data_IF_471790886425
#
_entry.id   IF_471790886425
#
_cell.length_a   1.000
_cell.length_b   1.000
_cell.length_c   1.000
_cell.angle_alpha   90.00
_cell.angle_beta   90.00
_cell.angle_gamma   90.00
#
_symmetry.space_group_name_H-M   'P 1'
#
loop_
_entity.id
_entity.type
_entity.pdbx_description
1 polymer ?
#
# COMPACT_ATOMS: atom_id res chain seq x y z
N UNK A 1 -9.18 4.23 -14.25
CA UNK A 1 -8.09 3.37 -13.72
C UNK A 1 -7.85 4.06 -12.36
N UNK A 2 -8.40 2.78 -11.41
CA UNK A 2 -7.96 2.70 -10.09
C UNK A 2 -6.83 2.76 -9.40
N UNK A 3 -6.75 4.36 -8.47
CA UNK A 3 -5.24 4.28 -8.12
C UNK A 3 -5.24 3.77 -6.89
N UNK A 4 -4.11 2.90 -6.08
CA UNK A 4 -4.04 2.25 -4.94
C UNK A 4 -2.89 3.38 -4.05
N UNK A 5 -3.46 4.04 -2.81
CA UNK A 5 -2.41 4.53 -2.19
C UNK A 5 -2.42 3.96 -0.95
N UNK A 6 -1.02 3.61 -1.06
CA UNK A 6 -0.96 2.33 0.56
C UNK A 6 -0.12 3.52 1.84
N UNK A 7 -0.49 3.82 2.56
CA UNK A 7 0.08 4.49 3.43
C UNK A 7 0.51 3.68 4.88
N UNK A 8 1.59 3.92 5.34
CA UNK A 8 1.74 3.02 6.70
C UNK A 8 2.92 3.64 7.43
N UNK A 9 3.02 3.51 9.12
CA UNK A 9 4.00 3.76 9.45
C UNK A 9 5.26 2.79 9.83
N UNK A 10 5.37 2.16 9.32
CA UNK A 10 6.30 1.08 9.01
C UNK A 10 7.00 1.59 7.64
N UNK A 11 8.70 1.38 8.11
CA UNK A 11 9.72 1.99 7.02
C UNK A 11 9.54 0.95 5.62
N UNK A 12 9.72 1.54 4.79
CA UNK A 12 9.41 0.74 3.36
C UNK A 12 11.36 0.73 2.94
N UNK A 13 11.84 -0.69 2.99
CA UNK A 13 13.31 -0.60 2.58
C UNK A 13 13.28 -1.69 1.37
N UNK A 14 14.47 -2.31 0.80
CA UNK A 14 14.41 -2.95 -0.60
C UNK A 14 13.36 -4.21 -0.49
N UNK A 15 13.90 -4.74 1.16
CA UNK A 15 13.53 -5.80 1.60
C UNK A 15 12.22 -5.98 1.98
N UNK A 16 11.31 -5.03 1.96
CA UNK A 16 10.21 -4.93 2.57
C UNK A 16 9.26 -5.29 0.98
N UNK A 17 8.16 -6.51 1.71
CA UNK A 17 7.45 -7.12 1.25
C UNK A 17 6.58 -6.57 0.26
N UNK A 18 6.73 -5.12 -0.34
CA UNK A 18 5.63 -4.67 -1.15
C UNK A 18 5.85 -5.23 -2.63
N UNK A 19 6.28 -6.11 -3.58
CA UNK A 19 6.36 -6.88 -4.53
C UNK A 19 5.14 -7.91 -4.01
N UNK A 20 5.50 -8.57 -2.85
CA UNK A 20 4.17 -9.77 -2.84
C UNK A 20 2.68 -8.81 -2.25
N UNK A 21 3.14 -7.39 -1.36
CA UNK A 21 1.83 -6.80 -1.67
C UNK A 21 1.41 -6.47 -2.92
N UNK A 22 1.91 -5.90 -3.44
CA UNK A 22 1.22 -5.79 -4.88
C UNK A 22 0.76 -6.68 -5.94
N UNK A 23 1.43 -7.77 -5.69
CA UNK A 23 0.77 -9.33 -6.03
C UNK A 23 -0.44 -9.43 -5.03
N UNK A 24 -0.42 -9.39 -4.00
CA UNK A 24 -2.18 -10.18 -3.15
C UNK A 24 -2.89 -8.68 -3.53
N UNK A 25 -2.95 -7.64 -3.17
CA UNK A 25 -3.66 -6.44 -3.78
C UNK A 25 -4.11 -6.44 -5.57
N UNK A 26 -3.54 -6.61 -6.14
CA UNK A 26 -3.66 -6.82 -7.69
C UNK A 26 -4.84 -8.22 -7.83
N UNK A 27 -4.32 -9.66 -7.06
CA UNK A 27 -4.87 -10.48 -6.79
C UNK A 27 -6.43 -9.96 -6.39
N UNK A 28 -6.46 -9.88 -4.90
CA UNK A 28 -7.75 -9.39 -4.42
C UNK A 28 -8.50 -8.23 -5.29
N UNK A 29 -8.01 -7.53 -6.17
CA UNK A 29 -8.77 -6.43 -6.93
C UNK A 29 -9.45 -7.02 -8.01
N UNK A 30 -8.78 -7.82 -8.63
CA UNK A 30 -9.17 -8.92 -9.66
C UNK A 30 -9.98 -9.62 -9.59
N UNK A 31 -10.35 -10.79 -8.35
CA UNK A 31 -11.35 -11.39 -7.98
C UNK A 31 -12.33 -10.83 -7.04
N UNK A 32 -12.21 -9.62 -6.75
CA UNK A 32 -13.19 -9.03 -6.02
C UNK A 32 -14.10 -8.18 -7.24
N UNK A 33 -13.17 -7.39 -8.20
CA UNK A 33 -13.90 -6.58 -8.82
C UNK A 33 -13.71 -6.60 -10.62
N UNK A 34 -12.88 -7.87 -10.86
CA UNK A 34 -12.84 -8.02 -12.05
C UNK A 34 -11.95 -7.00 -12.81
N UNK A 35 -11.17 -6.53 -11.68
CA UNK A 35 -10.04 -5.29 -12.37
C UNK A 35 -8.76 -5.76 -13.01
N UNK A 36 -8.35 -5.50 -13.64
CA UNK A 36 -7.33 -6.26 -14.37
C UNK A 36 -5.74 -5.66 -13.98
N UNK A 37 -4.68 -6.65 -13.58
CA UNK A 37 -3.67 -5.57 -12.68
C UNK A 37 -3.14 -4.59 -13.80
N UNK A 38 -3.11 -4.52 -14.73
CA UNK A 38 -2.74 -3.93 -15.67
C UNK A 38 -3.11 -2.28 -15.85
N UNK A 39 -4.30 -1.98 -15.11
CA UNK A 39 -5.03 -0.81 -15.16
C UNK A 39 -5.14 -0.57 -13.43
N UNK A 40 -4.35 -1.12 -12.83
CA UNK A 40 -4.03 -0.43 -11.24
C UNK A 40 -2.50 -0.09 -11.20
N UNK A 41 -2.43 0.97 -10.54
CA UNK A 41 -1.08 1.87 -10.02
C UNK A 41 -1.06 1.66 -8.34
N UNK A 42 -0.25 0.99 -7.80
CA UNK A 42 0.16 1.34 -6.18
C UNK A 42 1.24 2.36 -5.63
N UNK A 43 0.78 3.24 -5.29
CA UNK A 43 1.89 4.33 -4.50
C UNK A 43 2.03 3.25 -2.95
N UNK A 44 3.51 3.47 -2.43
CA UNK A 44 3.70 3.21 -1.19
C UNK A 44 4.48 3.68 -0.52
N UNK A 45 3.92 4.47 0.51
CA UNK A 45 3.99 5.62 1.24
C UNK A 45 4.43 5.24 2.79
N UNK A 46 5.58 5.80 3.31
CA UNK A 46 6.06 5.68 5.03
C UNK A 46 6.62 7.37 5.31
N UNK A 47 5.51 7.91 5.58
CA UNK A 47 6.71 9.27 5.97
C UNK A 47 6.79 8.92 7.42
N UNK A 48 7.68 9.50 8.08
CA UNK A 48 8.75 9.40 9.39
C UNK A 48 6.99 9.40 10.44
N UNK A 49 7.28 8.52 11.55
CA UNK A 49 6.77 7.99 12.35
C UNK A 49 6.24 9.01 13.28
N UNK A 50 6.87 10.06 13.66
CA UNK A 50 6.19 11.31 14.54
C UNK A 50 5.58 12.33 13.70
N UNK A 51 5.27 11.82 12.51
CA UNK A 51 4.39 12.70 11.66
C UNK A 51 2.71 11.68 11.17
N UNK A 52 2.91 10.52 11.56
CA UNK A 52 1.73 9.81 11.76
C UNK A 52 1.23 9.50 12.77
N UNK A 53 -0.09 9.96 13.01
CA UNK A 53 -0.94 10.19 14.40
C UNK A 53 -1.76 9.01 14.18
N UNK A 54 -1.97 8.16 15.23
CA UNK A 54 -2.71 7.55 15.70
C UNK A 54 -3.22 7.28 17.37
N UNK A 55 -4.55 7.17 17.78
CA UNK A 55 -4.73 7.69 19.01
C UNK A 55 -4.58 8.68 20.26
N UNK A 56 -4.70 9.87 19.13
CA UNK A 56 -4.01 11.09 19.97
C UNK A 56 -2.81 11.13 20.66
N UNK A 57 -1.89 10.31 19.63
CA UNK A 57 -0.63 10.36 20.30
C UNK A 57 0.17 10.36 18.42
N UNK A 58 1.17 10.55 18.28
CA UNK A 58 1.80 10.21 16.72
C UNK A 58 3.17 8.94 17.45
N UNK A 59 3.50 8.15 16.66
CA UNK A 59 4.16 6.64 16.29
C UNK A 59 5.76 7.05 16.48
#
# INVERSE_FOLDING_TARGET
MPTLRLLTNAEITPESRTPEFSRALCTLLTDTLGISPERVYIEFTAPPRHLFGWNSETF
#
